data_IF_574390994180
#
_entry.id   IF_574390994180
#
_cell.length_a   1.000
_cell.length_b   1.000
_cell.length_c   1.000
_cell.angle_alpha   90.00
_cell.angle_beta   90.00
_cell.angle_gamma   90.00
#
_symmetry.space_group_name_H-M   'P 1'
#
loop_
_entity.id
_entity.type
_entity.pdbx_description
1 polymer ?
#
# COMPACT_ATOMS: atom_id res chain seq x y z
N UNK A 1 -31.04 6.42 -8.43
CA UNK A 1 -29.80 6.60 -7.12
C UNK A 1 -28.54 6.98 -8.50
N UNK A 2 -27.93 7.83 -8.58
CA UNK A 2 -26.92 8.16 -8.84
C UNK A 2 -25.27 7.30 -7.99
N UNK A 3 -24.92 6.43 -9.13
CA UNK A 3 -23.62 5.85 -8.92
C UNK A 3 -22.23 6.87 -8.89
N UNK A 4 -21.78 6.75 -7.90
CA UNK A 4 -20.65 7.58 -7.59
C UNK A 4 -19.26 6.27 -8.41
N UNK A 5 -18.61 7.05 -9.26
CA UNK A 5 -17.88 5.98 -9.81
C UNK A 5 -16.23 6.56 -8.85
N UNK A 6 -15.68 5.88 -8.67
CA UNK A 6 -13.84 6.07 -8.07
C UNK A 6 -12.94 6.11 -8.63
N UNK A 7 -11.89 6.77 -8.81
CA UNK A 7 -11.17 6.12 -9.31
C UNK A 7 -9.84 5.76 -8.12
N UNK A 8 -9.28 4.74 -7.73
CA UNK A 8 -8.73 3.89 -7.13
C UNK A 8 -7.10 3.63 -8.02
N UNK A 9 -5.93 4.02 -7.26
CA UNK A 9 -4.27 3.75 -7.78
C UNK A 9 -4.19 2.68 -7.06
N UNK A 10 -4.30 1.39 -8.04
CA UNK A 10 -3.59 0.25 -8.02
C UNK A 10 -2.36 0.00 -7.58
N UNK A 11 -2.31 -0.68 -6.51
CA UNK A 11 -0.34 -0.24 -5.76
C UNK A 11 0.03 0.84 -5.88
N UNK A 12 -0.42 1.65 -5.83
CA UNK A 12 0.42 3.27 -6.14
C UNK A 12 0.03 3.91 -7.51
N UNK A 13 1.00 4.80 -8.00
CA UNK A 13 0.66 4.96 -9.25
C UNK A 13 1.76 4.39 -10.07
N UNK A 14 1.38 2.76 -9.58
CA UNK A 14 2.95 1.50 -10.28
C UNK A 14 2.88 1.92 -11.83
N UNK A 15 2.45 2.49 -12.47
CA UNK A 15 2.43 2.61 -13.61
C UNK A 15 3.88 4.11 -14.12
N UNK A 16 3.78 4.29 -12.82
CA UNK A 16 4.84 5.91 -13.08
C UNK A 16 5.99 5.49 -11.96
N UNK A 17 5.95 5.02 -11.33
CA UNK A 17 6.65 4.18 -10.24
C UNK A 17 6.63 2.95 -9.97
N UNK A 18 7.44 1.90 -9.27
CA UNK A 18 7.78 0.17 -8.78
C UNK A 18 6.53 0.39 -7.91
N UNK A 19 5.74 -0.61 -7.81
CA UNK A 19 4.52 -0.63 -7.54
C UNK A 19 4.66 -0.89 -6.08
N UNK A 20 3.45 -0.60 -4.91
CA UNK A 20 3.64 -1.16 -3.69
C UNK A 20 4.87 -0.28 -2.77
N UNK A 21 5.09 1.02 -3.52
CA UNK A 21 6.35 1.59 -3.08
C UNK A 21 5.88 3.17 -2.28
N UNK A 22 6.80 4.25 -1.33
CA UNK A 22 6.86 5.05 -1.27
C UNK A 22 6.57 5.78 -2.39
N UNK A 23 7.52 6.12 -3.38
CA UNK A 23 7.63 6.62 -4.82
C UNK A 23 6.48 6.60 -5.34
N UNK A 24 5.60 5.51 -5.36
CA UNK A 24 3.99 5.14 -6.44
C UNK A 24 2.94 5.81 -5.49
N UNK A 25 3.30 5.96 -3.86
CA UNK A 25 2.28 6.66 -3.46
C UNK A 25 2.54 7.80 -3.12
N UNK A 26 3.51 8.56 -3.27
CA UNK A 26 3.96 9.87 -3.44
C UNK A 26 3.40 10.65 -4.68
N UNK A 27 3.51 10.03 -5.35
CA UNK A 27 3.36 9.88 -6.56
C UNK A 27 1.52 10.16 -7.05
N UNK A 28 0.85 8.89 -6.62
CA UNK A 28 -0.90 8.70 -6.52
C UNK A 28 -0.78 10.66 -5.29
N UNK A 29 -0.81 10.92 -4.70
CA UNK A 29 -1.16 12.18 -3.67
C UNK A 29 -0.48 13.05 -4.75
N UNK A 30 0.31 12.98 -5.52
CA UNK A 30 0.60 14.78 -6.85
C UNK A 30 0.20 14.39 -7.26
N UNK A 31 -0.70 13.20 -7.93
CA UNK A 31 -1.83 13.48 -9.11
C UNK A 31 -3.31 13.44 -8.66
N UNK A 32 -3.47 13.78 -6.79
CA UNK A 32 -4.48 14.43 -6.59
C UNK A 32 -5.99 12.96 -6.54
N UNK A 33 -5.42 11.77 -6.79
CA UNK A 33 -6.19 10.63 -6.53
C UNK A 33 -6.11 10.41 -4.56
N UNK A 34 -7.89 9.95 -4.25
CA UNK A 34 -7.86 10.10 -2.63
C UNK A 34 -7.72 8.88 -2.51
N UNK A 35 -7.87 7.20 -3.07
CA UNK A 35 -7.98 6.54 -2.56
C UNK A 35 -6.74 5.66 -3.01
N UNK A 36 -5.82 5.03 -2.44
CA UNK A 36 -4.15 4.19 -2.57
C UNK A 36 -4.84 2.59 -2.42
N UNK A 37 -4.85 1.95 -3.36
CA UNK A 37 -4.66 0.27 -3.04
C UNK A 37 -3.20 -0.12 -3.34
N UNK A 38 -3.25 -1.23 -2.20
CA UNK A 38 -1.60 -1.67 -2.18
C UNK A 38 -1.65 -2.96 -1.08
N UNK A 39 -0.83 -4.21 -1.32
CA UNK A 39 -1.39 -5.50 -1.05
C UNK A 39 0.02 -5.45 0.49
N UNK A 40 -1.48 -5.99 1.22
CA UNK A 40 -0.33 -6.36 2.61
C UNK A 40 -0.04 -8.18 2.70
N UNK A 41 1.26 -7.88 3.11
CA UNK A 41 0.82 -9.92 3.83
C UNK A 41 1.74 -9.74 4.63
N UNK A 42 1.57 -10.94 5.43
CA UNK A 42 2.11 -11.33 7.33
C UNK A 42 3.40 -12.27 6.90
N UNK A 43 4.47 -12.24 7.38
CA UNK A 43 5.67 -12.17 7.36
C UNK A 43 5.68 -13.64 8.74
N UNK A 44 6.52 -14.28 8.51
CA UNK A 44 6.69 -15.47 9.71
C UNK A 44 7.22 -14.68 11.28
N UNK A 45 7.75 -14.06 11.31
CA UNK A 45 8.04 -13.26 12.83
C UNK A 45 7.08 -12.51 13.07
N UNK A 46 5.34 -11.81 12.44
CA UNK A 46 4.83 -11.55 12.61
C UNK A 46 4.88 -9.99 11.93
N UNK A 47 5.11 -9.38 11.50
CA UNK A 47 5.69 -8.25 10.33
C UNK A 47 5.21 -8.33 9.55
N UNK A 48 4.09 -7.68 9.34
CA UNK A 48 3.41 -6.72 8.26
C UNK A 48 4.33 -6.26 7.17
N UNK A 49 3.78 -6.74 5.36
CA UNK A 49 4.71 -6.61 4.66
C UNK A 49 4.15 -6.15 3.40
N UNK A 50 4.59 -5.02 2.54
CA UNK A 50 3.77 -4.32 1.47
C UNK A 50 4.60 -5.47 0.24
N UNK A 51 3.70 -6.27 -0.23
CA UNK A 51 4.37 -7.27 -1.55
C UNK A 51 3.08 -7.82 -1.97
N UNK A 52 3.35 -7.55 -3.86
CA UNK A 52 1.93 -8.32 -4.19
C UNK A 52 2.27 -9.77 -4.35
N UNK A 53 3.02 -10.25 -4.83
CA UNK A 53 3.53 -11.91 -4.98
C UNK A 53 3.92 -12.79 -3.50
N UNK A 54 3.75 -14.03 -3.82
CA UNK A 54 3.52 -14.99 -2.23
C UNK A 54 5.26 -15.08 -2.29
N UNK A 55 6.13 -14.99 -3.55
CA UNK A 55 7.37 -15.15 -3.12
C UNK A 55 8.48 -13.89 -2.85
N UNK A 56 9.36 -13.48 -2.15
CA UNK A 56 10.05 -12.01 -2.31
C UNK A 56 10.90 -11.92 -3.63
N UNK A 57 10.65 -10.84 -4.15
CA UNK A 57 11.55 -10.74 -5.79
C UNK A 57 12.63 -9.71 -5.07
N UNK A 58 13.07 -10.89 -4.33
CA UNK A 58 15.10 -9.85 -3.53
C UNK A 58 14.53 -8.89 -3.34
N UNK A 59 13.60 -8.04 -3.33
CA UNK A 59 12.79 -6.19 -2.86
C UNK A 59 11.71 -7.11 -2.38
N UNK A 60 11.71 -6.11 -0.77
CA UNK A 60 10.78 -6.36 -0.06
C UNK A 60 10.56 -4.62 0.46
N UNK A 61 9.27 -3.73 0.31
CA UNK A 61 9.27 -2.21 -0.11
C UNK A 61 9.09 -1.65 0.98
N UNK A 62 8.35 -2.42 2.03
CA UNK A 62 8.09 -2.00 3.61
C UNK A 62 7.87 -3.10 4.64
N UNK A 63 8.55 -2.94 5.93
CA UNK A 63 8.23 -3.79 6.85
C UNK A 63 7.85 -3.15 7.75
N UNK A 64 6.08 -3.45 8.43
CA UNK A 64 5.85 -2.69 9.62
C UNK A 64 6.01 -4.01 10.69
N UNK A 65 6.16 -2.81 11.83
CA UNK A 65 6.35 -4.18 13.23
C UNK A 65 4.58 -3.57 13.85
N UNK A 66 3.82 -4.53 14.82
CA UNK A 66 3.09 -3.89 15.25
C UNK A 66 3.02 -3.99 16.77
N UNK A 67 3.34 -2.67 16.80
CA UNK A 67 3.49 -1.89 18.23
C UNK A 67 2.43 -1.57 18.72
N UNK A 68 1.61 -3.24 19.56
CA UNK A 68 0.70 -2.85 20.66
C UNK A 68 0.91 -1.34 21.76
N UNK A 69 0.35 -0.19 20.63
CA UNK A 69 -0.13 0.90 21.71
C UNK A 69 -1.44 1.17 20.90
N UNK A 70 -2.06 0.89 21.98
CA UNK A 70 -3.82 1.14 22.05
C UNK A 70 -4.32 2.70 21.49
N UNK A 71 -4.04 2.30 20.08
CA UNK A 71 -4.36 3.83 19.27
C UNK A 71 -6.43 3.49 19.32
N UNK A 72 -6.77 3.95 20.16
CA UNK A 72 -7.99 4.70 19.92
C UNK A 72 -8.42 5.64 18.45
N UNK A 73 -8.99 4.95 17.61
CA UNK A 73 -9.28 5.23 15.80
C UNK A 73 -10.48 6.25 16.81
N UNK A 74 -10.52 7.73 17.37
CA UNK A 74 -11.30 8.18 17.52
C UNK A 74 -11.88 9.21 15.56
#
# INVERSE_FOLDING_TARGET
MQRKITNIAHQGASFYAPENTRAAFDMTINMGVKPIEFDVHSSKDGRLVVIHDDKLPGQVNFLFREEKKGLAID
#
